data_IF_043795088386
#
_entry.id   IF_043795088386
#
_cell.length_a   1.000
_cell.length_b   1.000
_cell.length_c   1.000
_cell.angle_alpha   90.00
_cell.angle_beta   90.00
_cell.angle_gamma   90.00
#
_symmetry.space_group_name_H-M   'P 1'
#
loop_
_entity.id
_entity.type
_entity.pdbx_description
1 polymer ?
#
# COMPACT_ATOMS: atom_id res chain seq x y z
N UNK A 1 -20.58 4.15 12.64
CA UNK A 1 -19.38 3.29 12.50
C UNK A 1 -18.47 4.48 12.64
N UNK A 2 -17.52 3.97 13.88
CA UNK A 2 -16.39 4.68 14.72
C UNK A 2 -15.16 4.17 13.74
N UNK A 3 -14.47 5.72 13.14
CA UNK A 3 -13.43 5.35 12.23
C UNK A 3 -12.18 5.91 12.77
N UNK A 4 -11.58 5.59 12.79
CA UNK A 4 -9.76 6.40 13.46
C UNK A 4 -8.60 5.71 12.70
N UNK A 5 -8.15 6.40 11.86
CA UNK A 5 -6.88 6.81 11.52
C UNK A 5 -5.43 6.40 11.92
N UNK A 6 -4.57 6.01 11.93
CA UNK A 6 -3.02 6.28 12.52
C UNK A 6 -2.16 6.45 11.66
N UNK A 7 -1.57 7.91 11.55
CA UNK A 7 -1.12 8.39 11.18
C UNK A 7 0.74 8.28 12.11
N UNK A 8 2.02 7.88 11.07
CA UNK A 8 3.70 7.80 11.87
C UNK A 8 3.98 7.64 11.05
N UNK A 9 5.42 7.74 11.15
CA UNK A 9 6.25 7.07 10.23
C UNK A 9 6.85 5.56 11.04
N UNK A 10 7.65 5.14 10.07
CA UNK A 10 8.05 3.56 10.50
C UNK A 10 9.22 4.01 11.80
N UNK A 11 8.10 2.92 12.99
CA UNK A 11 9.28 2.63 13.84
C UNK A 11 8.77 3.44 15.16
N UNK A 12 7.33 4.54 14.89
CA UNK A 12 7.43 5.78 15.86
C UNK A 12 6.32 4.82 16.70
N UNK A 13 6.17 3.24 16.34
CA UNK A 13 4.87 2.53 17.23
C UNK A 13 3.72 2.56 16.77
N UNK A 14 3.04 2.82 15.82
CA UNK A 14 2.05 3.29 14.67
C UNK A 14 1.44 1.81 14.52
N UNK A 15 1.79 0.78 14.85
CA UNK A 15 1.41 -0.48 14.42
C UNK A 15 1.29 -0.84 15.95
N UNK A 16 1.84 -1.46 17.03
CA UNK A 16 1.49 -1.13 18.00
C UNK A 16 -0.27 -0.32 18.89
N UNK A 17 0.31 0.88 18.19
CA UNK A 17 -1.16 1.49 18.46
C UNK A 17 -2.74 1.08 18.11
N UNK A 18 -2.37 0.73 16.52
CA UNK A 18 -3.03 -0.14 15.88
C UNK A 18 -3.90 -1.33 16.18
N UNK A 19 -2.39 -2.36 16.50
CA UNK A 19 -2.78 -3.70 17.38
C UNK A 19 -3.82 -3.58 18.34
N UNK A 20 -3.92 -2.23 19.06
CA UNK A 20 -4.45 -1.98 20.58
C UNK A 20 -5.91 -2.09 20.59
N UNK A 21 -6.09 -0.75 19.23
CA UNK A 21 -7.38 -0.41 18.79
C UNK A 21 -8.10 -2.16 18.49
N UNK A 22 -7.88 -3.09 17.85
CA UNK A 22 -7.96 -4.44 17.34
C UNK A 22 -8.33 -5.46 18.55
N UNK A 23 -7.01 -5.59 19.28
CA UNK A 23 -7.08 -6.46 20.33
C UNK A 23 -8.04 -6.07 21.67
N UNK A 24 -7.97 -5.20 22.09
CA UNK A 24 -8.78 -4.93 22.89
C UNK A 24 -9.76 -4.18 23.15
N UNK A 25 -10.48 -3.53 21.74
CA UNK A 25 -11.28 -2.38 21.52
C UNK A 25 -12.36 -2.93 20.53
N UNK A 26 -11.78 -4.25 19.92
CA UNK A 26 -12.60 -4.65 18.90
C UNK A 26 -12.97 -3.48 17.52
N UNK A 27 -12.07 -3.19 17.18
CA UNK A 27 -11.98 -2.43 15.76
C UNK A 27 -11.51 -3.72 14.93
N UNK A 28 -12.03 -3.43 13.37
CA UNK A 28 -11.70 -3.90 12.72
C UNK A 28 -10.56 -2.80 11.75
N UNK A 29 -9.44 -4.14 11.15
CA UNK A 29 -8.34 -2.93 10.79
C UNK A 29 -8.25 -3.24 9.07
N UNK A 30 -8.00 -1.60 8.66
CA UNK A 30 -7.85 -1.87 7.51
C UNK A 30 -6.33 -1.21 7.00
N UNK A 31 -6.51 -1.71 5.26
CA UNK A 31 -5.16 -0.09 5.49
C UNK A 31 -5.53 0.03 3.40
N UNK A 32 -5.23 1.83 3.69
CA UNK A 32 -5.29 2.36 2.14
C UNK A 32 -4.94 0.99 0.96
N UNK A 33 -3.55 0.69 1.09
CA UNK A 33 -2.77 0.27 0.62
C UNK A 33 -2.53 -1.36 0.73
N UNK A 34 -3.42 -1.72 1.21
CA UNK A 34 -3.76 -3.02 1.26
C UNK A 34 -3.89 -3.89 -0.05
N UNK A 35 -4.77 -3.60 -1.32
CA UNK A 35 -5.04 -3.76 -2.34
C UNK A 35 -3.52 -3.79 -3.35
N UNK A 36 -2.44 -2.67 -2.79
CA UNK A 36 -1.23 -2.31 -3.53
C UNK A 36 -0.22 -3.96 -3.58
N UNK A 37 -0.48 -4.44 -2.09
CA UNK A 37 0.38 -6.19 -1.84
C UNK A 37 -0.34 -6.76 -2.50
N UNK A 38 -1.85 -7.25 -2.71
CA UNK A 38 -2.36 -8.22 -3.58
C UNK A 38 -2.54 -8.15 -5.08
N UNK A 39 -2.69 -6.95 -5.70
CA UNK A 39 -1.81 -6.52 -7.14
C UNK A 39 -1.10 -6.77 -7.85
N UNK A 40 0.13 -6.16 -6.81
CA UNK A 40 1.57 -7.13 -7.18
C UNK A 40 1.94 -8.65 -7.20
N UNK A 41 1.22 -9.10 -6.18
CA UNK A 41 1.53 -10.36 -6.00
C UNK A 41 0.57 -11.43 -7.32
N UNK A 42 -0.36 -10.37 -7.89
CA UNK A 42 -1.12 -10.51 -9.28
C UNK A 42 -0.49 -10.45 -10.83
N UNK A 43 0.30 -9.34 -10.44
CA UNK A 43 1.44 -8.85 -11.80
C UNK A 43 2.21 -10.04 -11.56
N UNK A 44 2.89 -10.30 -10.41
CA UNK A 44 3.96 -11.56 -10.46
C UNK A 44 5.08 -10.71 -11.48
N UNK A 45 5.77 -9.67 -10.87
CA UNK A 45 6.82 -9.51 -11.63
C UNK A 45 8.45 -10.01 -11.55
N UNK A 46 9.08 -10.27 -12.52
CA UNK A 46 10.53 -9.80 -12.17
C UNK A 46 11.48 -9.40 -10.84
N UNK A 47 11.78 -9.43 -10.16
CA UNK A 47 12.49 -9.34 -9.31
C UNK A 47 14.11 -8.79 -9.56
N UNK A 48 14.51 -9.55 -10.40
CA UNK A 48 15.92 -9.35 -10.56
C UNK A 48 16.02 -10.07 -12.18
N UNK A 49 17.09 -9.47 -12.55
CA UNK A 49 17.66 -9.90 -13.90
C UNK A 49 18.77 -8.86 -14.11
N UNK A 50 18.87 -8.86 -15.29
CA UNK A 50 19.73 -7.82 -16.10
C UNK A 50 19.36 -6.79 -17.60
N UNK A 51 18.16 -7.36 -17.93
CA UNK A 51 17.05 -6.41 -18.97
C UNK A 51 15.33 -6.07 -18.11
N UNK A 52 15.73 -4.81 -17.89
CA UNK A 52 13.89 -4.04 -17.49
C UNK A 52 13.38 -3.71 -19.28
N UNK A 53 12.12 -3.22 -18.97
CA UNK A 53 11.26 -3.04 -20.03
C UNK A 53 11.79 -2.06 -20.70
N UNK A 54 12.47 -0.58 -19.88
CA UNK A 54 13.18 0.53 -20.27
C UNK A 54 14.14 0.15 -21.48
N UNK A 55 14.96 -0.50 -20.86
CA UNK A 55 16.28 -1.24 -21.32
C UNK A 55 16.01 -1.64 -22.51
N UNK A 56 14.56 -2.38 -22.54
CA UNK A 56 14.90 -3.29 -24.04
C UNK A 56 13.81 -2.34 -24.91
N UNK A 57 12.89 -1.67 -24.42
CA UNK A 57 12.52 -0.47 -25.41
C UNK A 57 13.31 0.53 -26.16
N UNK A 58 14.60 1.19 -25.40
CA UNK A 58 15.52 2.00 -25.71
C UNK A 58 16.31 1.31 -26.93
N UNK A 59 16.60 -0.16 -26.75
CA UNK A 59 17.26 -0.66 -27.87
C UNK A 59 16.61 -0.84 -29.12
N UNK A 60 15.30 -1.23 -28.94
CA UNK A 60 14.23 -1.07 -30.07
C UNK A 60 13.56 -0.05 -30.34
N UNK A 61 14.34 1.51 -30.31
CA UNK A 61 13.48 2.71 -30.55
C UNK A 61 12.02 2.68 -30.19
N UNK A 62 11.99 2.96 -29.02
CA UNK A 62 10.74 2.87 -28.44
C UNK A 62 9.60 2.03 -28.93
N UNK A 63 9.96 0.86 -29.62
CA UNK A 63 8.77 0.12 -30.66
C UNK A 63 8.10 -0.94 -30.01
N UNK A 64 7.10 -0.41 -29.32
CA UNK A 64 6.08 -1.80 -28.21
C UNK A 64 5.80 -2.76 -29.54
N UNK A 65 5.63 -3.10 -30.68
CA UNK A 65 5.27 -4.02 -31.78
C UNK A 65 6.55 -5.01 -31.68
N UNK A 66 7.90 -4.77 -31.48
CA UNK A 66 8.97 -4.89 -31.65
C UNK A 66 8.90 -5.87 -30.45
N UNK A 67 9.08 -4.85 -29.29
CA UNK A 67 9.13 -5.18 -27.60
C UNK A 67 8.17 -6.56 -27.45
N UNK A 68 7.11 -6.37 -27.90
CA UNK A 68 5.56 -7.59 -27.78
C UNK A 68 5.58 -8.93 -28.68
N UNK A 69 6.34 -8.53 -29.53
CA UNK A 69 7.49 -9.83 -30.13
C UNK A 69 8.49 -10.57 -29.91
N UNK A 70 9.34 -9.72 -29.35
CA UNK A 70 10.32 -10.04 -29.21
C UNK A 70 10.82 -11.57 -28.69
N UNK A 71 11.03 -12.33 -29.01
CA UNK A 71 11.88 -13.78 -29.38
C UNK A 71 12.00 -14.18 -27.60
N UNK A 72 13.00 -13.40 -26.76
CA UNK A 72 13.39 -13.99 -25.66
C UNK A 72 12.44 -13.44 -24.72
N UNK A 73 11.98 -11.52 -24.58
CA UNK A 73 11.03 -11.01 -23.60
C UNK A 73 9.57 -10.80 -24.23
N UNK A 74 9.69 -10.93 -25.45
CA UNK A 74 8.47 -10.54 -25.30
C UNK A 74 7.14 -11.37 -24.71
N UNK A 75 7.26 -12.92 -24.89
CA UNK A 75 6.40 -13.57 -23.70
C UNK A 75 5.81 -12.83 -22.17
N UNK A 76 7.07 -12.67 -21.50
CA UNK A 76 6.65 -11.81 -20.38
C UNK A 76 6.28 -10.59 -20.31
N UNK A 77 6.24 -10.01 -21.57
CA UNK A 77 5.94 -8.50 -21.28
C UNK A 77 4.22 -8.92 -21.44
N UNK A 78 3.94 -9.66 -22.59
CA UNK A 78 2.49 -10.12 -22.87
C UNK A 78 1.93 -10.60 -21.91
N UNK A 79 2.63 -11.35 -21.03
CA UNK A 79 2.18 -11.89 -19.54
C UNK A 79 1.19 -11.14 -18.47
N UNK A 80 2.69 -9.91 -18.68
CA UNK A 80 2.45 -8.71 -17.41
C UNK A 80 1.51 -7.72 -17.76
N UNK A 81 1.30 -7.09 -19.35
CA UNK A 81 0.66 -7.02 -20.09
C UNK A 81 -1.17 -7.62 -19.48
N UNK A 82 -1.40 -9.11 -19.76
CA UNK A 82 -2.58 -9.61 -19.48
C UNK A 82 -2.71 -9.75 -18.40
N UNK A 83 -1.72 -9.59 -17.06
CA UNK A 83 -2.23 -9.78 -15.73
C UNK A 83 -2.70 -8.26 -15.48
N UNK A 84 -1.94 -7.29 -15.80
CA UNK A 84 -2.31 -6.34 -15.48
C UNK A 84 -3.83 -5.72 -15.99
N UNK A 85 -4.38 -6.09 -17.41
CA UNK A 85 -5.17 -5.80 -18.17
C UNK A 85 -6.45 -6.81 -17.35
N UNK A 86 -6.33 -7.85 -17.33
CA UNK A 86 -7.75 -8.67 -17.11
C UNK A 86 -8.07 -8.90 -15.37
N UNK A 87 -6.73 -9.30 -14.67
CA UNK A 87 -7.13 -9.07 -13.41
C UNK A 87 -6.88 -7.68 -12.39
N UNK A 88 -6.50 -6.62 -12.75
CA UNK A 88 -6.14 -5.54 -12.30
C UNK A 88 -7.01 -4.72 -12.13
N UNK A 89 -6.85 -3.89 -14.00
CA UNK A 89 -7.82 -3.13 -14.59
C UNK A 89 -9.62 -3.15 -14.77
N UNK A 90 -9.82 -4.57 -15.36
CA UNK A 90 -10.67 -5.30 -15.56
C UNK A 90 -11.50 -5.56 -14.26
N UNK A 91 -11.34 -5.98 -13.13
CA UNK A 91 -11.46 -6.78 -12.07
C UNK A 91 -11.60 -6.18 -10.86
N UNK A 92 -10.22 -5.23 -10.86
CA UNK A 92 -10.38 -4.75 -9.41
C UNK A 92 -10.82 -3.10 -9.62
N UNK A 93 -10.26 -2.27 -10.92
CA UNK A 93 -10.51 -1.32 -11.44
C UNK A 93 -12.13 -1.21 -12.32
N UNK A 94 -12.69 -1.90 -12.74
CA UNK A 94 -13.84 -1.91 -13.51
C UNK A 94 -14.64 -0.75 -13.89
N UNK A 95 -14.70 0.01 -13.91
CA UNK A 95 -15.36 1.40 -13.65
C UNK A 95 -14.27 2.02 -14.73
N UNK A 96 -12.95 1.94 -14.41
CA UNK A 96 -11.89 2.65 -15.37
C UNK A 96 -11.63 1.77 -16.55
N UNK A 97 -11.64 2.96 -17.65
CA UNK A 97 -10.94 2.43 -19.06
C UNK A 97 -9.24 2.72 -19.43
N UNK A 98 -9.02 1.47 -19.81
CA UNK A 98 -7.71 2.20 -19.88
C UNK A 98 -7.05 1.69 -21.91
N UNK A 99 -6.78 2.42 -22.57
CA UNK A 99 -6.74 1.74 -23.92
C UNK A 99 -5.01 0.94 -23.87
N UNK A 100 -4.65 0.05 -24.68
CA UNK A 100 -3.67 -0.05 -24.69
C UNK A 100 -2.42 0.08 -24.65
N UNK A 101 -2.22 1.09 -25.08
CA UNK A 101 -1.51 2.22 -25.49
C UNK A 101 -1.05 2.50 -23.73
N UNK A 102 -2.09 2.81 -22.66
CA UNK A 102 -2.06 3.46 -21.66
C UNK A 102 -1.92 2.53 -20.49
N UNK A 103 -1.78 1.59 -21.30
CA UNK A 103 -1.45 0.26 -20.38
C UNK A 103 -0.19 -0.18 -20.60
N UNK A 104 0.64 -0.01 -21.95
CA UNK A 104 1.64 0.09 -21.85
C UNK A 104 2.75 1.02 -21.45
N UNK A 105 2.17 2.40 -20.96
CA UNK A 105 2.64 3.18 -20.54
C UNK A 105 3.06 3.11 -18.74
N UNK A 106 1.70 2.34 -18.54
CA UNK A 106 1.33 2.43 -16.57
C UNK A 106 2.84 0.75 -16.48
N UNK A 107 2.59 0.14 -17.81
CA UNK A 107 3.52 -0.93 -17.33
C UNK A 107 5.31 -0.50 -17.41
N UNK A 108 5.61 0.30 -18.35
CA UNK A 108 7.17 0.93 -18.97
C UNK A 108 7.28 1.81 -17.52
N UNK A 109 6.17 2.72 -17.18
CA UNK A 109 6.24 3.21 -15.06
C UNK A 109 7.03 2.01 -14.36
N UNK A 110 6.37 1.33 -14.52
CA UNK A 110 6.84 0.09 -13.22
C UNK A 110 8.02 -0.35 -13.29
N UNK A 111 8.49 -0.71 -15.30
CA UNK A 111 9.36 -0.89 -15.31
C UNK A 111 10.10 -2.44 -14.82
N UNK A 112 9.29 -3.50 -15.30
CA UNK A 112 10.07 -4.91 -14.06
C UNK A 112 10.96 -5.23 -15.34
N UNK A 113 11.88 -5.89 -14.46
CA UNK A 113 12.37 -7.04 -15.42
C UNK A 113 12.36 -8.01 -15.78
N UNK A 114 12.98 -8.59 -17.44
CA UNK A 114 12.19 -9.60 -17.60
C UNK A 114 12.97 -10.75 -18.18
N UNK A 115 14.10 -10.69 -17.78
CA UNK A 115 14.83 -12.06 -17.70
C UNK A 115 15.37 -12.69 -16.14
N UNK A 116 14.67 -12.63 -15.21
CA UNK A 116 15.10 -12.87 -13.90
C UNK A 116 14.80 -14.26 -13.65
N UNK A 117 15.18 -15.07 -12.36
CA UNK A 117 14.58 -16.20 -12.25
C UNK A 117 13.59 -16.24 -10.36
N UNK A 118 13.80 -15.05 -10.00
CA UNK A 118 12.78 -14.53 -9.21
C UNK A 118 11.91 -13.67 -9.72
N UNK A 119 10.09 -14.33 -9.52
CA UNK A 119 9.31 -13.14 -9.64
C UNK A 119 8.73 -12.86 -7.83
N UNK A 120 7.70 -11.94 -7.73
CA UNK A 120 7.09 -11.53 -6.63
C UNK A 120 6.46 -13.04 -6.01
N UNK A 121 5.49 -13.00 -6.54
CA UNK A 121 4.98 -14.91 -5.84
C UNK A 121 6.17 -15.67 -5.72
N UNK A 122 7.41 -16.18 -6.22
CA UNK A 122 8.30 -17.18 -5.90
C UNK A 122 8.85 -16.52 -4.47
N UNK A 123 9.41 -15.20 -4.26
CA UNK A 123 9.44 -14.77 -3.30
C UNK A 123 8.65 -15.10 -1.91
N UNK A 124 7.51 -14.36 -2.24
CA UNK A 124 6.38 -14.58 -1.32
C UNK A 124 6.57 -15.71 -0.83
N UNK A 125 6.24 -16.71 -1.54
CA UNK A 125 5.98 -18.71 -1.24
C UNK A 125 7.42 -18.62 -0.14
N UNK A 126 8.59 -18.03 -0.31
CA UNK A 126 9.36 -18.68 0.26
C UNK A 126 9.86 -17.86 1.74
N UNK A 127 8.87 -16.83 2.01
CA UNK A 127 8.36 -16.06 3.26
C UNK A 127 7.21 -16.40 3.80
N UNK A 128 6.77 -17.10 3.03
CA UNK A 128 5.18 -17.86 3.57
C UNK A 128 3.67 -16.78 3.82
N UNK A 129 3.89 -15.62 2.44
CA UNK A 129 3.23 -15.05 2.40
C UNK A 129 3.50 -13.68 2.92
N UNK A 130 4.81 -13.50 4.03
CA UNK A 130 4.88 -12.02 4.47
C UNK A 130 5.44 -11.01 3.68
N UNK A 131 4.77 -10.19 3.68
CA UNK A 131 5.02 -8.68 2.98
C UNK A 131 6.39 -8.05 3.53
N UNK A 132 6.31 -8.50 5.01
CA UNK A 132 7.46 -7.48 6.28
C UNK A 132 8.81 -8.34 5.67
N UNK A 133 8.80 -9.70 5.48
CA UNK A 133 9.76 -10.74 5.38
C UNK A 133 10.33 -10.55 4.04
N UNK A 134 9.17 -10.22 2.77
CA UNK A 134 9.62 -9.61 1.38
C UNK A 134 10.41 -8.82 1.41
N UNK A 135 9.83 -7.34 1.82
CA UNK A 135 10.51 -6.07 2.27
C UNK A 135 11.78 -6.00 2.61
N UNK A 136 12.40 -6.90 3.93
CA UNK A 136 13.41 -6.76 4.37
C UNK A 136 14.28 -8.31 3.80
N UNK A 137 13.94 -8.61 2.66
CA UNK A 137 14.72 -9.51 1.89
C UNK A 137 16.14 -8.91 1.55
N UNK A 138 16.83 -9.57 1.47
CA UNK A 138 18.39 -9.40 1.54
C UNK A 138 19.17 -8.86 -0.04
N UNK A 139 17.87 -9.16 -0.70
CA UNK A 139 18.47 -9.46 -1.99
C UNK A 139 17.74 -8.83 -3.11
N UNK A 140 16.54 -9.03 -2.80
CA UNK A 140 15.09 -8.72 -3.84
C UNK A 140 14.64 -7.62 -2.84
N UNK A 141 14.31 -7.49 -1.63
CA UNK A 141 14.09 -6.20 -0.83
C UNK A 141 13.58 -4.87 -1.57
N UNK A 142 14.61 -4.40 -1.82
CA UNK A 142 14.64 -3.02 -2.71
C UNK A 142 13.64 -2.97 -3.46
N UNK A 143 13.61 -4.11 -4.95
CA UNK A 143 12.73 -4.18 -5.79
C UNK A 143 11.58 -4.36 -5.17
N UNK A 144 11.25 -4.88 -4.28
CA UNK A 144 9.86 -5.13 -3.73
C UNK A 144 9.17 -3.97 -3.35
N UNK A 145 9.93 -2.84 -2.55
CA UNK A 145 9.31 -1.98 -2.23
C UNK A 145 9.52 -0.69 -3.13
N UNK A 146 10.23 -0.61 -4.38
CA UNK A 146 10.18 -0.04 -5.59
C UNK A 146 8.98 -0.45 -5.82
N UNK A 147 8.49 -1.18 -7.02
CA UNK A 147 7.59 -2.29 -6.89
C UNK A 147 6.38 -1.62 -6.32
N UNK A 148 6.34 -2.21 -5.16
CA UNK A 148 5.17 -1.53 -4.08
C UNK A 148 4.87 0.03 -4.24
N UNK A 149 5.85 1.12 -4.13
CA UNK A 149 5.72 2.58 -4.08
C UNK A 149 5.33 2.97 -5.21
N UNK A 150 6.26 2.71 -6.33
CA UNK A 150 5.93 2.72 -8.22
C UNK A 150 4.30 2.72 -8.23
N UNK A 151 4.41 1.30 -8.30
CA UNK A 151 2.66 1.33 -8.33
C UNK A 151 1.86 1.74 -7.91
N UNK A 152 1.65 1.92 -6.20
CA UNK A 152 0.67 2.88 -5.78
C UNK A 152 0.60 4.23 -5.91
N UNK A 153 1.88 4.70 -6.51
CA UNK A 153 1.79 6.35 -7.04
C UNK A 153 1.44 6.31 -8.13
N UNK A 154 2.49 6.13 -8.80
CA UNK A 154 2.99 6.54 -10.22
C UNK A 154 2.04 5.69 -11.36
N UNK A 155 1.88 4.74 -11.05
CA UNK A 155 0.78 3.67 -12.01
C UNK A 155 -0.89 3.93 -11.91
N UNK A 156 -0.98 4.03 -10.31
CA UNK A 156 -2.20 3.40 -9.57
C UNK A 156 -2.95 5.30 -9.47
N UNK A 157 -2.31 6.15 -8.89
CA UNK A 157 -3.36 7.45 -8.42
C UNK A 157 -3.00 8.33 -9.31
N UNK A 158 -1.82 8.33 -9.93
CA UNK A 158 -1.36 9.30 -11.36
C UNK A 158 -2.51 9.38 -12.39
N UNK A 159 -2.85 7.84 -12.93
CA UNK A 159 -3.55 7.28 -13.88
C UNK A 159 -5.19 6.95 -13.47
N UNK A 160 -5.21 6.49 -12.44
CA UNK A 160 -6.94 6.52 -11.83
C UNK A 160 -7.51 7.29 -10.62
N UNK A 161 -6.86 7.89 -10.13
CA UNK A 161 -6.91 9.45 -9.40
C UNK A 161 -6.54 8.73 -8.20
N UNK A 162 -6.16 10.04 -7.46
CA UNK A 162 -5.38 10.39 -6.13
C UNK A 162 -6.05 9.89 -5.04
N UNK A 163 -7.10 9.53 -5.20
CA UNK A 163 -8.44 8.82 -3.65
C UNK A 163 -8.75 7.51 -4.52
N UNK A 164 -7.94 7.03 -5.10
CA UNK A 164 -8.21 5.80 -5.69
C UNK A 164 -8.18 4.58 -4.68
N UNK A 165 -7.39 4.58 -3.49
CA UNK A 165 -6.97 3.85 -2.35
C UNK A 165 -8.16 3.94 -1.68
N UNK A 166 -8.38 4.99 -1.31
CA UNK A 166 -9.68 5.30 -0.55
C UNK A 166 -10.91 4.81 -1.21
N UNK A 167 -11.17 5.13 -2.22
CA UNK A 167 -12.44 4.33 -3.47
C UNK A 167 -12.59 2.80 -2.81
N UNK A 168 -11.24 2.24 -2.49
CA UNK A 168 -11.63 0.70 -3.10
C UNK A 168 -11.38 0.29 -1.50
N UNK A 169 -10.90 1.25 -0.44
CA UNK A 169 -11.15 0.97 0.89
C UNK A 169 -12.50 0.99 1.43
N UNK A 170 -13.28 2.51 1.11
CA UNK A 170 -14.66 2.71 1.62
C UNK A 170 -15.46 1.44 0.66
N UNK A 171 -15.31 1.20 -0.22
CA UNK A 171 -16.38 -0.05 -0.73
C UNK A 171 -16.38 -1.06 0.00
N UNK A 172 -14.81 -1.62 0.34
CA UNK A 172 -14.88 -2.65 1.33
C UNK A 172 -15.60 -2.51 2.79
N UNK A 173 -15.35 -1.24 3.28
CA UNK A 173 -15.97 -1.16 4.53
C UNK A 173 -17.46 -0.81 4.38
N UNK A 174 -17.72 -0.69 3.09
CA UNK A 174 -19.28 -0.53 3.03
C UNK A 174 -20.03 -2.08 3.09
N UNK A 175 -19.27 -2.63 2.58
CA UNK A 175 -19.56 -4.28 1.87
C UNK A 175 -19.78 -4.51 3.34
N UNK A 176 -18.54 -4.95 4.16
CA UNK A 176 -18.17 -5.50 5.57
C UNK A 176 -18.84 -4.82 6.82
N UNK A 177 -19.38 -3.61 6.66
CA UNK A 177 -20.54 -2.94 7.57
C UNK A 177 -19.70 -3.25 8.60
N UNK A 178 -18.51 -3.01 9.25
CA UNK A 178 -17.96 -3.11 10.45
C UNK A 178 -18.26 -2.13 11.72
N UNK A 179 -18.57 -2.10 12.73
CA UNK A 179 -19.07 -1.43 14.20
C UNK A 179 -17.86 -0.03 14.38
N UNK A 180 -16.65 -0.58 14.29
CA UNK A 180 -15.61 0.19 14.33
C UNK A 180 -14.11 -0.05 13.49
N UNK A 181 -13.88 1.08 12.67
CA UNK A 181 -13.10 1.07 12.00
C UNK A 181 -11.49 1.41 12.15
N UNK A 182 -9.93 0.47 12.18
CA UNK A 182 -9.11 1.21 12.22
C UNK A 182 -7.92 1.46 10.67
N UNK A 183 -7.96 1.98 10.42
CA UNK A 183 -7.01 2.71 9.55
C UNK A 183 -5.45 2.80 9.96
N UNK A 184 -5.00 2.11 9.23
CA UNK A 184 -3.44 1.98 10.02
C UNK A 184 -2.23 2.38 9.42
N UNK A 185 -2.22 2.95 8.24
CA UNK A 185 -1.34 3.69 7.03
C UNK A 185 -2.02 4.65 6.26
N UNK A 186 -2.78 5.51 6.82
CA UNK A 186 -2.93 6.89 6.83
C UNK A 186 -1.42 7.78 6.22
N UNK A 187 -0.93 8.01 4.72
CA UNK A 187 -0.13 8.35 4.36
C UNK A 187 -0.24 9.70 3.49
N UNK A 188 -1.46 9.74 2.81
CA UNK A 188 -1.85 10.96 2.14
C UNK A 188 -3.19 11.71 2.50
N UNK A 189 -2.81 12.91 2.01
CA UNK A 189 -4.00 13.90 2.50
C UNK A 189 -5.47 13.58 1.97
N UNK A 190 -5.54 12.73 0.61
CA UNK A 190 -6.92 12.49 0.21
C UNK A 190 -7.88 11.42 1.16
N UNK A 191 -6.59 10.49 1.92
CA UNK A 191 -7.36 9.37 2.65
C UNK A 191 -7.29 10.20 4.28
N UNK A 192 -6.90 10.90 4.81
CA UNK A 192 -6.93 11.60 5.80
C UNK A 192 -8.30 12.37 5.30
N UNK A 193 -8.58 13.58 4.53
CA UNK A 193 -9.89 13.90 4.01
C UNK A 193 -10.82 13.35 4.38
N UNK A 194 -10.72 11.84 3.37
CA UNK A 194 -12.12 10.95 4.01
C UNK A 194 -12.88 10.52 5.22
N UNK A 195 -11.61 10.39 5.85
CA UNK A 195 -11.77 10.04 7.15
C UNK A 195 -12.20 11.46 7.84
N UNK A 196 -12.25 11.87 7.84
CA UNK A 196 -12.40 13.29 8.39
C UNK A 196 -13.68 13.45 8.23
N UNK A 197 -13.94 13.65 6.53
CA UNK A 197 -15.20 13.47 6.23
C UNK A 197 -16.25 13.03 6.37
N UNK A 198 -15.83 11.63 6.90
CA UNK A 198 -16.91 10.27 7.65
C UNK A 198 -16.80 10.56 9.34
N UNK A 199 -16.69 11.31 9.68
CA UNK A 199 -16.55 11.85 11.22
C UNK A 199 -15.71 10.78 11.91
N UNK A 200 -14.35 10.73 10.73
CA UNK A 200 -13.56 9.93 11.89
C UNK A 200 -12.18 10.79 12.27
N UNK A 201 -11.73 9.97 13.38
CA UNK A 201 -10.35 10.95 14.08
C UNK A 201 -9.27 10.51 13.88
N UNK A 202 -8.25 11.17 13.31
CA UNK A 202 -6.59 10.91 13.19
C UNK A 202 -5.86 11.09 14.46
N UNK A 203 -5.22 9.95 14.57
CA UNK A 203 -4.20 10.22 15.78
C UNK A 203 -2.88 9.93 15.27
N UNK A 204 -1.65 10.88 15.62
CA UNK A 204 -0.58 10.65 14.41
C UNK A 204 0.46 10.33 16.46
N UNK A 205 1.15 9.12 15.79
CA UNK A 205 1.77 8.51 16.29
C UNK A 205 3.40 9.15 16.21
N UNK A 206 4.30 9.68 17.27
CA UNK A 206 5.76 10.43 17.03
C UNK A 206 6.43 9.95 17.98
N UNK A 207 7.80 9.67 17.69
CA UNK A 207 8.77 9.04 18.67
C UNK A 207 10.05 10.33 18.15
N UNK A 208 10.76 10.77 19.80
CA UNK A 208 11.54 11.74 19.21
C UNK A 208 13.01 10.55 18.99
N UNK A 209 13.69 11.36 17.89
CA UNK A 209 14.57 11.30 17.08
C UNK A 209 14.44 10.09 15.74
N UNK A 210 12.82 10.11 15.52
CA UNK A 210 12.47 9.73 14.35
C UNK A 210 11.96 10.46 13.83
N UNK A 211 12.36 10.97 12.43
CA UNK A 211 12.05 11.39 11.52
C UNK A 211 11.71 10.73 10.00
N UNK A 212 10.74 11.77 9.05
CA UNK A 212 10.68 11.15 7.70
C UNK A 212 11.92 10.67 7.04
N UNK A 213 11.87 9.38 6.38
CA UNK A 213 13.21 9.17 5.60
C UNK A 213 12.80 9.64 4.14
N UNK A 214 13.38 11.17 3.78
CA UNK A 214 13.11 11.68 2.34
C UNK A 214 13.51 10.24 1.56
N UNK A 215 12.93 9.95 1.07
CA UNK A 215 12.76 9.27 -0.51
C UNK A 215 11.64 8.93 -1.41
N UNK A 216 10.39 8.65 -0.93
CA UNK A 216 9.25 8.93 -2.14
C UNK A 216 8.28 9.38 -1.09
N UNK A 217 7.29 10.00 -2.17
CA UNK A 217 6.25 10.76 -1.68
C UNK A 217 5.07 9.87 -0.81
N UNK A 218 5.08 8.99 -0.71
CA UNK A 218 4.06 8.15 0.48
C UNK A 218 4.53 8.20 1.49
N UNK A 219 5.90 8.68 1.49
CA UNK A 219 6.75 9.28 3.18
C UNK A 219 6.66 10.61 3.61
N UNK A 220 6.24 11.14 2.62
CA UNK A 220 6.00 12.76 3.37
C UNK A 220 5.06 13.10 4.61
N UNK A 221 3.99 12.22 4.45
CA UNK A 221 2.90 12.32 5.25
C UNK A 221 1.66 13.37 5.34
N UNK A 222 0.91 13.54 6.37
CA UNK A 222 -0.42 14.25 5.66
C UNK A 222 -0.21 15.72 6.52
N UNK A 223 -0.96 16.79 5.89
CA UNK A 223 -1.51 17.63 6.86
C UNK A 223 -1.81 17.78 8.36
N UNK A 224 -0.84 18.38 9.22
CA UNK A 224 -1.91 18.53 10.17
C UNK A 224 -3.15 19.32 10.73
N UNK A 225 -3.71 19.61 9.48
CA UNK A 225 -4.92 19.99 10.12
C UNK A 225 -6.15 18.93 10.14
N UNK A 226 -5.36 17.63 9.77
CA UNK A 226 -6.25 16.42 9.30
C UNK A 226 -5.97 15.91 11.02
N UNK A 227 -5.00 15.59 11.68
CA UNK A 227 -4.57 15.44 12.97
C UNK A 227 -5.50 16.02 14.20
N UNK A 228 -6.22 15.33 14.37
CA UNK A 228 -6.93 15.75 15.76
C UNK A 228 -5.88 15.13 17.21
N UNK A 229 -5.10 14.57 17.46
CA UNK A 229 -4.21 13.63 18.39
C UNK A 229 -3.09 13.61 17.47
N UNK A 230 -1.92 14.02 18.69
CA UNK A 230 -0.68 14.06 18.40
C UNK A 230 0.04 12.93 19.92
N UNK A 231 0.76 11.90 19.66
CA UNK A 231 1.01 10.73 20.68
C UNK A 231 2.43 10.88 20.32
N UNK A 232 3.00 11.27 21.59
CA UNK A 232 4.68 11.07 21.56
C UNK A 232 4.90 9.88 22.17
N UNK A 233 5.53 9.14 21.78
CA UNK A 233 5.78 7.52 22.28
C UNK A 233 7.15 7.76 22.56
N UNK A 234 7.16 7.64 23.93
CA UNK A 234 8.66 7.99 24.51
C UNK A 234 8.59 6.70 25.83
N UNK A 235 7.65 6.58 26.18
CA UNK A 235 7.55 5.27 26.90
C UNK A 235 7.41 4.30 27.41
N UNK A 236 6.66 3.39 27.75
CA UNK A 236 6.43 2.06 27.59
C UNK A 236 5.01 1.55 26.39
N UNK A 237 4.92 0.33 26.80
CA UNK A 237 3.48 -0.29 25.59
C UNK A 237 2.50 0.34 26.37
N UNK A 238 2.30 0.45 27.83
CA UNK A 238 0.78 0.18 28.14
C UNK A 238 0.73 2.47 28.68
N UNK A 239 1.59 3.05 28.77
CA UNK A 239 1.76 4.24 28.54
C UNK A 239 1.07 4.65 26.83
N UNK A 240 2.08 4.19 25.91
CA UNK A 240 1.12 4.36 24.46
C UNK A 240 -0.17 4.04 24.27
N UNK A 241 -0.65 2.81 25.18
CA UNK A 241 -1.99 2.45 25.23
C UNK A 241 -2.81 3.09 26.13
N UNK A 242 -2.35 3.55 27.02
CA UNK A 242 -3.69 4.10 28.01
C UNK A 242 -3.15 6.10 27.09
N UNK A 243 -2.46 6.43 26.38
CA UNK A 243 -2.39 7.72 26.08
C UNK A 243 -3.41 7.90 24.51
N UNK A 244 -3.11 6.40 23.96
CA UNK A 244 -4.62 6.09 23.01
C UNK A 244 -5.88 6.44 23.42
N UNK A 245 -6.13 5.32 24.42
CA UNK A 245 -7.41 4.88 25.08
C UNK A 245 -8.03 6.48 25.36
N UNK A 246 -7.14 7.19 25.94
CA UNK A 246 -7.32 8.58 26.62
C UNK A 246 -8.23 9.56 25.39
N UNK A 247 -6.87 9.66 24.40
CA UNK A 247 -7.08 10.48 22.80
C UNK A 247 -8.32 9.93 22.43
N UNK A 248 -8.91 8.46 21.98
CA UNK A 248 -10.20 8.22 21.32
C UNK A 248 -11.21 7.98 22.29
N UNK A 249 -11.04 8.25 23.62
CA UNK A 249 -12.14 8.43 24.78
C UNK A 249 -12.70 7.02 25.07
N UNK A 250 -12.14 6.17 24.83
CA UNK A 250 -12.32 4.34 25.05
C UNK A 250 -12.20 4.10 26.55
N UNK A 251 -13.24 3.48 26.56
CA UNK A 251 -13.63 2.48 27.90
C UNK A 251 -12.90 1.41 27.73
N UNK A 252 -12.12 0.81 28.75
CA UNK A 252 -11.59 -0.43 28.46
C UNK A 252 -12.80 -1.16 28.22
N UNK A 253 -12.85 -2.52 27.31
CA UNK A 253 -13.54 -4.00 27.36
C UNK A 253 -13.89 -4.04 28.49
N UNK A 254 -15.20 -3.82 29.16
CA UNK A 254 -15.54 -4.40 30.35
C UNK A 254 -15.57 -5.99 30.10
N UNK A 255 -14.40 -6.66 30.44
CA UNK A 255 -14.95 -8.34 30.83
C UNK A 255 -15.81 -8.55 30.42
N UNK A 256 -16.75 -8.91 29.58
CA UNK A 256 -17.68 -9.48 29.26
C UNK A 256 -18.02 -10.62 30.21
N UNK A 257 -18.11 -10.05 31.78
CA UNK A 257 -18.63 -11.00 32.64
C UNK A 257 -19.92 -11.88 32.29
N UNK A 258 -19.55 -13.04 31.77
CA UNK A 258 -20.70 -14.18 31.96
C UNK A 258 -20.46 -15.55 31.54
#
# INVERSE_FOLDING_TARGET
>A
MKITGIHGFAHTGKDTAGAHLIDNHGYTRYGCADPVKEHAYLLDVRLNGTITLSMLLDRLDHDWDKAENHRVYGPEIKRTLAAYRDQLVHSVFGHFDRSADELREDLLTLDPFLDGDVSMRTLLDSVVGDWESAKYHRFHGTEVRRHLQIYATEVCRDNFGQDIWVQLLARRIAEERPAAVVITDVRFNEEAAWITANGGTIVEITRPGIAAVNGHISEAGISRRYIAHTISNHGTVDDLYDALDDALELTPAVLAAA
#
